data_IF_519556446299
#
_entry.id   IF_519556446299
#
_cell.length_a   1.000
_cell.length_b   1.000
_cell.length_c   1.000
_cell.angle_alpha   90.00
_cell.angle_beta   90.00
_cell.angle_gamma   90.00
#
_symmetry.space_group_name_H-M   'P 1'
#
loop_
_entity.id
_entity.type
_entity.pdbx_description
1 polymer ?
#
# COMPACT_ATOMS: atom_id res chain seq x y z
N UNK A 1 9.17 -8.46 -19.73
CA UNK A 1 8.64 -9.55 -18.06
C UNK A 1 8.71 -10.77 -18.33
N UNK A 2 8.04 -11.31 -19.48
CA UNK A 2 8.06 -12.74 -19.67
C UNK A 2 9.50 -13.84 -19.69
N UNK A 3 10.44 -12.83 -20.50
CA UNK A 3 11.66 -13.17 -20.29
C UNK A 3 12.41 -12.89 -19.37
N UNK A 4 12.44 -11.86 -18.37
CA UNK A 4 13.09 -11.71 -16.93
C UNK A 4 12.49 -12.25 -16.39
N UNK A 5 11.33 -13.06 -16.29
CA UNK A 5 11.23 -14.00 -15.13
C UNK A 5 11.57 -15.60 -15.48
N UNK A 6 11.33 -15.75 -16.55
CA UNK A 6 12.08 -17.10 -17.51
C UNK A 6 13.61 -17.10 -17.29
N UNK A 7 14.57 -15.88 -17.82
CA UNK A 7 16.14 -15.85 -17.06
C UNK A 7 16.04 -16.01 -15.39
N UNK A 8 15.10 -15.36 -14.80
CA UNK A 8 15.52 -15.19 -13.43
C UNK A 8 15.49 -16.92 -12.57
N UNK A 9 14.61 -17.67 -13.37
CA UNK A 9 14.38 -19.25 -12.82
C UNK A 9 15.35 -20.21 -13.33
N UNK A 10 16.54 -19.28 -14.28
CA UNK A 10 17.74 -20.41 -14.89
C UNK A 10 18.93 -20.01 -13.57
N UNK A 11 18.87 -19.04 -13.40
CA UNK A 11 20.03 -18.57 -11.89
C UNK A 11 19.96 -19.19 -10.42
N UNK A 12 20.80 -20.47 -10.39
CA UNK A 12 20.52 -20.90 -9.20
C UNK A 12 19.91 -20.03 -8.01
N UNK A 13 20.59 -18.98 -7.22
CA UNK A 13 20.06 -18.01 -6.38
C UNK A 13 18.99 -17.71 -6.29
N UNK A 14 18.86 -17.02 -7.77
CA UNK A 14 17.56 -16.59 -7.48
C UNK A 14 16.34 -17.29 -7.93
N UNK A 15 16.46 -18.56 -8.36
CA UNK A 15 15.37 -19.78 -7.78
C UNK A 15 15.22 -19.65 -6.67
N UNK A 16 15.96 -19.78 -5.71
CA UNK A 16 16.13 -20.29 -3.91
C UNK A 16 15.12 -19.17 -3.70
N UNK A 17 15.11 -17.74 -3.72
CA UNK A 17 14.63 -16.81 -3.54
C UNK A 17 13.56 -16.75 -3.85
N UNK A 18 12.90 -17.13 -5.12
CA UNK A 18 11.59 -17.51 -5.64
C UNK A 18 10.61 -18.24 -4.72
N UNK A 19 11.64 -19.61 -4.27
CA UNK A 19 11.14 -20.71 -4.09
C UNK A 19 10.27 -20.23 -2.76
N UNK A 20 11.29 -19.51 -1.77
CA UNK A 20 11.68 -19.28 -0.27
C UNK A 20 10.27 -18.19 -0.34
N UNK A 21 10.13 -17.19 -1.11
CA UNK A 21 8.79 -15.76 -1.60
C UNK A 21 7.39 -16.73 -1.97
N UNK A 22 7.36 -17.97 -2.78
CA UNK A 22 6.48 -18.85 -2.85
C UNK A 22 6.06 -19.62 -1.48
N UNK A 23 6.91 -20.41 -0.95
CA UNK A 23 6.91 -21.14 0.18
C UNK A 23 6.13 -20.06 1.46
N UNK A 24 6.75 -19.23 1.82
CA UNK A 24 6.47 -18.44 2.58
C UNK A 24 4.57 -17.62 2.39
N UNK A 25 4.13 -17.71 1.03
CA UNK A 25 2.81 -17.19 0.70
C UNK A 25 1.80 -18.21 0.88
N UNK A 26 2.65 -19.58 0.81
CA UNK A 26 1.50 -20.86 1.13
C UNK A 26 1.15 -20.79 2.58
N UNK A 27 2.39 -20.13 3.76
CA UNK A 27 1.95 -20.29 4.56
C UNK A 27 1.33 -19.05 5.16
N UNK A 28 1.28 -17.83 4.84
CA UNK A 28 0.03 -16.73 4.61
C UNK A 28 -1.30 -17.19 4.29
N UNK A 29 -1.27 -18.32 3.42
CA UNK A 29 -2.94 -18.75 3.07
C UNK A 29 -3.54 -19.69 4.28
N UNK A 30 -2.20 -20.52 4.47
CA UNK A 30 -2.76 -21.64 5.56
C UNK A 30 -3.09 -20.78 6.69
N UNK A 31 -2.84 -20.08 7.47
CA UNK A 31 -2.67 -18.93 8.24
C UNK A 31 -4.02 -18.35 8.13
N UNK A 32 -4.08 -17.79 6.91
CA UNK A 32 -5.70 -16.93 6.72
C UNK A 32 -6.71 -17.61 6.57
N UNK A 33 -6.75 -19.00 6.60
CA UNK A 33 -7.52 -19.87 6.95
C UNK A 33 -8.23 -20.41 8.22
N UNK A 34 -7.28 -20.31 9.16
CA UNK A 34 -7.13 -20.97 10.69
C UNK A 34 -7.99 -19.67 11.48
N UNK A 35 -9.15 -20.24 11.79
CA UNK A 35 -10.27 -19.39 12.46
C UNK A 35 -9.52 -18.66 13.97
N UNK A 36 -9.84 -17.95 14.94
CA UNK A 36 -9.67 -17.44 16.11
C UNK A 36 -10.42 -18.08 16.78
N UNK A 37 -9.98 -18.84 18.03
CA UNK A 37 -10.61 -19.73 18.94
C UNK A 37 -11.62 -18.39 19.81
N UNK A 38 -12.96 -18.97 19.91
CA UNK A 38 -13.43 -18.25 21.20
C UNK A 38 -14.50 -17.48 20.53
N UNK A 39 -14.58 -17.18 18.47
CA UNK A 39 -15.41 -16.44 18.21
C UNK A 39 -16.25 -17.12 17.19
N UNK A 40 -17.57 -16.89 17.17
CA UNK A 40 -18.45 -17.69 16.53
C UNK A 40 -18.27 -16.76 14.84
N UNK A 41 -17.70 -17.33 13.95
CA UNK A 41 -16.95 -16.61 12.54
C UNK A 41 -18.62 -16.57 11.69
N UNK A 42 -19.27 -17.64 11.57
CA UNK A 42 -20.78 -17.56 10.97
C UNK A 42 -21.27 -16.40 11.09
N UNK A 43 -21.67 -15.84 12.23
CA UNK A 43 -22.12 -14.35 12.31
C UNK A 43 -21.66 -12.94 12.33
N UNK A 44 -19.89 -13.61 12.60
CA UNK A 44 -19.31 -12.02 12.13
C UNK A 44 -18.92 -12.12 10.45
N UNK A 45 -19.12 -13.30 9.67
CA UNK A 45 -19.48 -13.65 8.05
C UNK A 45 -20.78 -12.55 7.76
N UNK A 46 -21.87 -13.10 8.21
CA UNK A 46 -22.85 -12.23 8.51
C UNK A 46 -23.04 -10.36 8.50
N UNK A 47 -22.48 -10.06 8.99
CA UNK A 47 -22.22 -8.76 9.91
C UNK A 47 -21.62 -8.60 8.84
N UNK A 48 -20.57 -8.92 7.98
CA UNK A 48 -19.67 -8.12 7.00
C UNK A 48 -20.16 -8.04 5.64
N UNK A 49 -21.11 -9.12 5.60
CA UNK A 49 -21.63 -9.29 4.34
C UNK A 49 -22.81 -8.15 4.26
N UNK A 50 -23.50 -7.83 5.72
CA UNK A 50 -24.51 -6.74 5.51
C UNK A 50 -23.85 -5.25 5.83
N UNK A 51 -22.78 -5.17 6.16
CA UNK A 51 -21.53 -3.70 6.77
C UNK A 51 -20.82 -3.65 5.43
N UNK A 52 -21.17 -2.78 4.87
CA UNK A 52 -19.89 -2.60 2.98
C UNK A 52 -18.82 -1.42 3.59
N UNK A 53 -19.32 -0.93 4.78
CA UNK A 53 -18.15 -0.25 5.40
C UNK A 53 -16.65 -0.76 5.37
N UNK A 54 -16.33 -1.92 5.89
CA UNK A 54 -15.70 -2.99 6.40
C UNK A 54 -14.60 -3.63 4.86
N UNK A 55 -15.01 -3.19 3.74
CA UNK A 55 -14.88 -3.65 2.54
C UNK A 55 -13.17 -3.09 2.24
N UNK A 56 -12.81 -2.19 2.26
CA UNK A 56 -11.49 -1.92 2.38
C UNK A 56 -10.51 -2.49 3.31
N UNK A 57 -10.69 -3.04 4.77
CA UNK A 57 -10.02 -3.77 5.46
C UNK A 57 -9.74 -5.27 4.88
N UNK A 58 -11.15 -5.58 4.79
CA UNK A 58 -11.10 -7.56 4.34
C UNK A 58 -10.66 -7.18 3.02
N UNK A 59 -10.28 -5.94 1.91
CA UNK A 59 -9.73 -6.38 0.73
C UNK A 59 -7.92 -6.71 1.00
N UNK A 60 -7.96 -5.81 1.86
CA UNK A 60 -6.33 -5.67 2.27
C UNK A 60 -5.79 -6.40 2.93
N UNK A 61 -6.72 -7.29 4.06
CA UNK A 61 -6.61 -8.85 5.10
C UNK A 61 -6.56 -9.95 3.68
N UNK A 62 -7.05 -9.79 2.55
CA UNK A 62 -7.59 -10.86 1.55
C UNK A 62 -8.67 -11.87 1.86
N UNK A 63 -9.27 -11.25 2.79
CA UNK A 63 -10.87 -12.06 3.45
C UNK A 63 -10.04 -12.79 4.54
N UNK A 64 -9.18 -12.85 5.59
CA UNK A 64 -8.88 -13.00 6.81
C UNK A 64 -9.62 -12.37 7.96
N UNK A 65 -9.87 -11.21 8.03
CA UNK A 65 -10.69 -10.50 7.94
C UNK A 65 -12.22 -10.81 8.66
N UNK A 66 -12.95 -11.09 7.42
CA UNK A 66 -14.12 -11.84 7.12
C UNK A 66 -14.33 -13.11 7.80
N UNK A 67 -13.74 -13.57 7.43
CA UNK A 67 -13.34 -15.55 8.00
C UNK A 67 -12.82 -15.23 9.62
N UNK A 68 -12.37 -14.09 10.28
CA UNK A 68 -11.98 -13.83 11.85
C UNK A 68 -10.63 -14.98 11.70
N UNK A 69 -9.77 -15.06 10.88
CA UNK A 69 -8.48 -15.95 11.07
C UNK A 69 -8.02 -15.40 11.97
N UNK A 70 -6.63 -16.10 12.45
CA UNK A 70 -5.44 -15.47 13.29
C UNK A 70 -4.85 -14.46 12.28
N UNK A 71 -4.88 -14.47 11.34
CA UNK A 71 -4.63 -13.09 10.32
C UNK A 71 -5.20 -12.09 10.29
N UNK A 72 -6.51 -11.84 10.78
CA UNK A 72 -7.51 -11.20 10.92
C UNK A 72 -7.02 -9.66 10.75
N UNK A 73 -6.05 -9.52 11.78
CA UNK A 73 -5.60 -7.80 11.55
C UNK A 73 -4.04 -7.68 10.36
N UNK A 74 -3.78 -8.62 9.90
CA UNK A 74 -2.59 -8.58 8.60
C UNK A 74 -1.57 -8.32 9.19
N UNK A 75 -1.13 -7.34 8.52
CA UNK A 75 -0.23 -6.22 8.53
C UNK A 75 -0.02 -4.94 8.68
N UNK A 76 -1.62 -4.97 8.82
CA UNK A 76 -2.14 -3.25 9.07
C UNK A 76 -1.69 -2.86 10.12
N UNK A 77 -1.40 -3.24 11.33
CA UNK A 77 -0.30 -2.43 12.66
C UNK A 77 1.02 -2.30 12.33
N UNK A 78 1.26 -3.06 11.34
CA UNK A 78 3.02 -2.79 10.70
C UNK A 78 2.91 -1.57 10.18
N UNK A 79 1.79 -1.78 9.33
CA UNK A 79 1.89 -0.42 8.63
C UNK A 79 1.90 1.12 9.09
N UNK A 80 0.88 1.07 9.64
CA UNK A 80 0.61 1.83 10.62
C UNK A 80 1.77 2.49 11.96
N UNK A 81 1.93 1.55 12.34
CA UNK A 81 3.93 1.78 12.99
C UNK A 81 4.97 2.18 12.41
N UNK A 82 4.99 1.84 11.17
CA UNK A 82 6.03 2.48 10.00
C UNK A 82 5.66 3.49 9.65
N UNK A 83 4.39 4.08 9.64
CA UNK A 83 3.76 5.53 9.25
C UNK A 83 4.25 6.28 10.24
N UNK A 84 3.79 5.91 11.56
CA UNK A 84 4.38 6.37 12.84
C UNK A 84 5.66 6.77 13.05
N UNK A 85 6.00 6.01 13.13
CA UNK A 85 7.98 5.95 13.21
C UNK A 85 8.09 6.84 12.13
N UNK A 86 7.98 6.89 10.93
CA UNK A 86 8.51 8.21 9.83
C UNK A 86 7.96 9.21 10.13
N UNK A 87 6.92 9.60 10.46
CA UNK A 87 6.24 10.76 10.97
C UNK A 87 7.38 11.25 12.01
N UNK A 88 7.90 10.43 13.07
CA UNK A 88 8.38 10.75 14.31
C UNK A 88 9.76 10.83 13.73
N UNK A 89 10.67 10.28 13.34
CA UNK A 89 11.79 10.86 12.20
C UNK A 89 11.95 11.69 12.06
N UNK A 90 10.82 12.91 11.94
CA UNK A 90 10.66 14.71 11.59
C UNK A 90 10.69 15.25 12.31
N UNK A 91 9.71 14.92 13.23
CA UNK A 91 9.61 15.41 14.74
C UNK A 91 10.38 15.64 15.77
N UNK A 92 11.17 14.20 15.92
CA UNK A 92 12.18 13.68 17.19
C UNK A 92 13.48 13.99 16.42
N UNK A 93 14.60 14.91 17.10
CA UNK A 93 15.72 15.11 16.40
C UNK A 93 16.32 13.86 16.50
N UNK A 94 16.52 13.04 17.64
CA UNK A 94 17.32 11.72 17.72
C UNK A 94 16.89 10.67 17.06
N UNK A 95 15.53 10.66 16.39
CA UNK A 95 14.89 9.61 15.70
C UNK A 95 15.94 10.15 14.46
N UNK A 96 15.63 11.57 14.28
CA UNK A 96 16.46 12.14 12.65
C UNK A 96 17.69 11.52 12.45
N UNK A 97 18.49 11.80 14.07
CA UNK A 97 20.10 11.27 13.79
C UNK A 97 20.29 9.75 13.27
N UNK A 98 19.29 9.02 13.96
CA UNK A 98 19.22 7.43 13.37
C UNK A 98 19.15 7.10 12.34
N UNK A 99 17.81 8.12 11.40
CA UNK A 99 18.03 7.80 10.27
C UNK A 99 18.98 7.82 9.06
N UNK A 100 19.52 9.48 9.84
CA UNK A 100 21.30 9.52 9.18
C UNK A 100 22.04 8.81 9.53
N UNK A 101 22.48 7.63 10.62
CA UNK A 101 23.57 7.27 10.82
C UNK A 101 23.60 5.90 9.67
N UNK A 102 22.86 5.94 9.02
CA UNK A 102 22.94 4.65 7.85
C UNK A 102 22.29 3.28 7.89
N UNK A 103 22.69 2.20 8.09
CA UNK A 103 22.37 0.97 8.49
C UNK A 103 22.04 1.01 9.40
N UNK A 104 22.97 0.88 10.73
CA UNK A 104 22.71 1.07 12.14
C UNK A 104 21.46 1.71 13.07
N UNK A 105 21.56 2.55 12.33
CA UNK A 105 20.63 4.05 12.43
C UNK A 105 19.28 3.11 12.47
N UNK A 106 19.19 2.83 11.22
CA UNK A 106 18.15 2.40 10.11
C UNK A 106 17.42 0.56 11.13
N UNK A 107 18.52 -0.23 12.01
CA UNK A 107 18.19 -1.44 12.25
C UNK A 107 17.18 -0.88 13.43
N UNK A 108 17.28 0.38 13.83
CA UNK A 108 17.18 0.78 15.39
C UNK A 108 15.89 1.17 15.10
N UNK A 109 15.70 1.70 14.07
CA UNK A 109 14.32 2.47 13.55
C UNK A 109 13.26 1.26 13.32
N UNK A 110 13.78 0.05 12.99
CA UNK A 110 13.01 -0.78 12.38
C UNK A 110 12.48 -1.74 13.93
N UNK A 111 13.66 -1.71 14.78
CA UNK A 111 13.06 -2.37 15.86
C UNK A 111 12.13 -1.50 16.67
N UNK A 112 12.10 -0.45 16.72
CA UNK A 112 11.24 0.48 17.44
C UNK A 112 9.97 0.40 16.46
N UNK A 113 10.03 0.29 14.95
CA UNK A 113 8.83 -0.10 14.42
C UNK A 113 7.90 -1.70 14.76
N UNK A 114 8.75 -2.45 15.35
CA UNK A 114 8.74 -3.97 15.70
C UNK A 114 7.69 -3.71 17.02
N UNK A 115 8.02 -2.51 18.10
CA UNK A 115 7.47 -2.63 19.60
C UNK A 115 6.61 -1.70 19.40
N UNK A 116 6.28 -1.02 18.20
CA UNK A 116 5.03 -0.12 17.91
C UNK A 116 4.15 -1.02 17.44
N UNK A 117 4.13 -2.24 16.30
CA UNK A 117 3.59 -2.95 16.08
C UNK A 117 3.04 -4.06 16.63
N UNK A 118 3.49 -4.25 17.87
CA UNK A 118 3.19 -4.96 18.96
C UNK A 118 2.31 -4.38 19.89
N UNK A 119 2.66 -3.20 20.19
CA UNK A 119 1.46 -2.57 20.91
C UNK A 119 0.02 -1.88 20.04
N UNK A 120 0.23 -1.67 19.07
CA UNK A 120 -0.57 -1.83 18.11
C UNK A 120 -1.57 -2.50 17.95
N UNK A 121 -1.14 -3.85 17.67
CA UNK A 121 -1.64 -4.88 17.21
C UNK A 121 -2.44 -5.26 18.75
N UNK A 122 -1.72 -5.25 19.99
CA UNK A 122 -2.66 -5.46 21.30
C UNK A 122 -4.14 -4.77 21.86
N UNK A 123 -3.83 -3.36 21.11
CA UNK A 123 -4.69 -2.65 21.16
C UNK A 123 -5.84 -2.68 20.21
N UNK A 124 -5.43 -3.05 18.89
CA UNK A 124 -6.69 -3.37 18.06
C UNK A 124 -7.24 -5.04 18.34
N UNK A 125 -6.65 -5.45 18.59
CA UNK A 125 -7.33 -7.09 18.88
C UNK A 125 -7.96 -7.07 20.15
N UNK A 126 -7.39 -5.82 21.25
CA UNK A 126 -8.64 -5.78 22.18
C UNK A 126 -9.65 -4.69 22.09
N UNK A 127 -10.04 -3.87 21.17
CA UNK A 127 -10.70 -3.21 20.59
C UNK A 127 -11.97 -4.03 20.07
N UNK A 128 -11.76 -5.32 19.14
CA UNK A 128 -12.00 -6.70 18.28
C UNK A 128 -12.58 -7.26 19.59
N UNK A 129 -12.07 -7.50 20.39
CA UNK A 129 -12.17 -8.60 21.52
C UNK A 129 -13.39 -8.29 22.29
N UNK A 130 -13.39 -6.49 22.77
CA UNK A 130 -14.28 -6.23 23.36
C UNK A 130 -15.82 -5.59 22.39
N UNK A 131 -15.50 -5.53 21.00
CA UNK A 131 -16.62 -5.09 20.72
C UNK A 131 -17.22 -6.36 19.73
N UNK A 132 -16.43 -7.38 19.72
CA UNK A 132 -17.38 -8.62 19.53
C UNK A 132 -18.03 -9.44 20.50
N UNK A 133 -17.73 -9.33 21.67
CA UNK A 133 -17.73 -9.74 23.11
C UNK A 133 -19.36 -8.93 23.34
N UNK A 134 -19.16 -7.62 23.01
CA UNK A 134 -20.86 -6.63 22.93
C UNK A 134 -21.35 -7.00 22.04
N UNK A 135 -21.56 -7.45 20.85
CA UNK A 135 -22.35 -7.91 20.06
C UNK A 135 -22.93 -9.32 20.17
N UNK A 136 -22.21 -9.99 21.18
CA UNK A 136 -22.58 -11.44 20.76
C UNK A 136 -22.32 -12.46 19.98
N UNK A 137 -21.18 -12.08 19.59
CA UNK A 137 -20.36 -12.90 18.46
C UNK A 137 -19.71 -14.33 19.20
N UNK A 138 -19.26 -14.04 20.57
CA UNK A 138 -18.28 -14.67 21.22
C UNK A 138 -18.89 -16.08 20.93
N UNK A 139 -18.59 -17.36 21.22
CA UNK A 139 -19.32 -18.84 21.59
C UNK A 139 -19.21 -19.11 23.03
N UNK A 140 -18.94 -18.39 24.20
CA UNK A 140 -19.41 -18.31 25.46
C UNK A 140 -20.28 -16.62 25.28
N UNK A 141 -21.64 -17.30 25.61
CA UNK A 141 -22.75 -15.59 25.42
C UNK A 141 -22.05 -14.57 26.37
N UNK A 142 -21.04 -14.89 27.24
CA UNK A 142 -20.56 -13.96 27.86
C UNK A 142 -19.21 -13.41 27.84
N UNK A 143 -18.96 -12.54 27.97
CA UNK A 143 -17.58 -11.48 27.98
C UNK A 143 -17.02 -12.26 29.00
N UNK A 144 -16.25 -13.21 28.87
CA UNK A 144 -15.18 -13.78 29.88
C UNK A 144 -13.83 -12.76 30.08
N UNK A 145 -13.26 -12.64 31.09
CA UNK A 145 -11.08 -12.64 30.69
C UNK A 145 -11.05 -13.24 29.90
N UNK A 146 -10.93 -14.37 29.92
CA UNK A 146 -9.77 -15.90 29.13
C UNK A 146 -10.58 -15.70 28.10
N UNK A 147 -11.72 -15.70 27.64
CA UNK A 147 -11.98 -15.54 26.07
C UNK A 147 -11.32 -14.16 25.44
N UNK A 148 -11.64 -13.53 26.33
CA UNK A 148 -10.79 -12.21 25.45
C UNK A 148 -9.12 -12.18 25.02
N UNK A 149 -8.64 -12.79 26.44
CA UNK A 149 -7.33 -13.02 26.07
C UNK A 149 -6.89 -13.92 25.43
N UNK A 150 -7.51 -14.55 25.08
CA UNK A 150 -7.38 -15.67 24.04
C UNK A 150 -7.53 -15.14 22.63
N UNK A 151 -8.08 -14.11 22.40
CA UNK A 151 -8.53 -13.51 21.10
C UNK A 151 -7.49 -12.76 21.37
N UNK A 152 -7.04 -11.59 22.01
CA UNK A 152 -6.20 -10.63 21.84
C UNK A 152 -4.49 -11.62 21.77
N UNK A 153 -4.71 -12.27 22.71
CA UNK A 153 -3.10 -12.87 22.46
C UNK A 153 -3.25 -14.03 20.64
N UNK A 154 -3.91 -14.54 20.22
CA UNK A 154 -3.79 -14.89 19.12
C UNK A 154 -3.77 -14.21 17.76
N UNK A 155 -4.79 -13.22 18.13
CA UNK A 155 -4.45 -11.80 16.83
C UNK A 155 -3.80 -11.31 16.45
N UNK A 156 -2.77 -10.78 17.87
CA UNK A 156 -1.67 -10.49 18.24
C UNK A 156 -0.38 -10.91 17.62
N UNK A 157 -0.74 -12.68 18.02
CA UNK A 157 0.27 -13.46 17.62
C UNK A 157 0.66 -13.55 15.87
N UNK A 158 -0.82 -13.33 15.31
CA UNK A 158 -0.77 -13.52 14.27
C UNK A 158 -0.59 -12.63 13.36
N UNK A 159 -0.68 -11.42 13.85
CA UNK A 159 -0.08 -10.16 13.05
C UNK A 159 1.71 -10.26 13.52
N UNK A 160 2.14 -10.09 14.57
CA UNK A 160 3.78 -10.26 14.72
C UNK A 160 4.30 -11.74 14.01
N UNK A 161 4.06 -12.53 13.42
CA UNK A 161 4.12 -13.59 12.94
C UNK A 161 4.09 -12.96 11.37
N UNK A 162 3.32 -12.43 10.50
CA UNK A 162 3.10 -12.02 9.62
C UNK A 162 3.97 -10.94 9.50
N UNK A 163 4.20 -10.02 10.39
CA UNK A 163 5.45 -8.98 10.61
C UNK A 163 6.97 -9.79 10.13
N UNK A 164 7.09 -10.89 11.11
CA UNK A 164 8.37 -11.28 11.11
C UNK A 164 8.55 -12.03 9.77
N UNK A 165 7.31 -12.37 9.01
CA UNK A 165 7.56 -13.32 7.97
C UNK A 165 7.61 -12.66 6.83
N UNK A 166 6.96 -11.09 6.83
CA UNK A 166 7.05 -10.39 5.69
C UNK A 166 8.91 -10.13 5.57
N UNK A 167 9.41 -9.92 7.09
CA UNK A 167 10.65 -9.33 7.17
C UNK A 167 11.72 -10.30 6.35
N UNK A 168 10.93 -11.83 6.57
CA UNK A 168 12.18 -12.79 6.17
C UNK A 168 12.07 -13.02 4.74
N UNK A 169 10.91 -12.53 3.99
CA UNK A 169 10.51 -12.50 2.88
C UNK A 169 12.06 -10.99 2.16
N UNK A 170 11.94 -10.07 2.73
CA UNK A 170 12.68 -9.17 2.15
C UNK A 170 14.40 -9.54 2.22
N UNK A 171 14.61 -10.42 3.54
CA UNK A 171 15.99 -10.55 3.79
C UNK A 171 16.12 -12.06 2.66
N UNK A 172 15.32 -12.88 2.47
CA UNK A 172 15.90 -14.16 2.33
C UNK A 172 15.20 -14.45 0.66
N UNK A 173 14.08 -13.54 0.36
CA UNK A 173 13.22 -13.81 -1.20
C UNK A 173 13.33 -12.71 -1.61
N UNK A 174 12.47 -12.28 -2.57
CA UNK A 174 12.67 -11.35 -3.27
C UNK A 174 11.40 -10.35 -3.13
N UNK A 175 12.00 -9.03 -3.41
CA UNK A 175 11.23 -8.02 -3.09
C UNK A 175 10.99 -7.27 -1.79
N UNK A 176 10.77 -6.47 -2.04
CA UNK A 176 9.81 -6.01 -0.17
C UNK A 176 8.76 -7.20 0.30
N UNK A 177 9.12 -7.87 1.43
CA UNK A 177 8.59 -9.04 1.98
C UNK A 177 6.46 -8.25 2.01
N UNK A 178 6.35 -7.23 2.63
CA UNK A 178 5.59 -6.52 3.48
C UNK A 178 4.78 -6.42 2.33
N UNK A 179 5.14 -5.87 1.04
CA UNK A 179 4.56 -5.14 -0.18
C UNK A 179 3.85 -6.47 -0.55
N UNK A 180 4.40 -7.77 -1.09
CA UNK A 180 4.21 -8.87 -1.51
C UNK A 180 3.16 -9.63 -0.85
N UNK A 181 3.23 -9.55 0.73
CA UNK A 181 2.21 -9.84 1.26
C UNK A 181 0.50 -9.19 0.89
N UNK A 182 1.02 -8.03 0.75
CA UNK A 182 0.18 -7.07 1.01
C UNK A 182 -0.92 -7.56 -0.85
N UNK A 183 0.42 -7.52 -1.77
CA UNK A 183 -0.37 -7.91 -3.21
C UNK A 183 -0.61 -9.42 -3.70
N UNK A 184 -0.42 -10.07 -2.68
CA UNK A 184 -0.97 -11.70 -2.36
C UNK A 184 -2.64 -11.28 -1.66
N UNK A 185 -2.93 -11.03 -0.66
CA UNK A 185 -4.03 -11.06 -0.11
C UNK A 185 -5.19 -10.21 -1.38
N UNK A 186 -4.91 -8.94 -1.80
CA UNK A 186 -5.30 -8.44 -2.86
C UNK A 186 -5.48 -9.54 -3.62
N UNK A 187 -4.42 -9.98 -4.37
CA UNK A 187 -4.90 -11.14 -5.68
C UNK A 187 -6.08 -12.37 -5.16
N UNK A 188 -5.29 -12.56 -3.96
CA UNK A 188 -6.25 -13.70 -3.64
C UNK A 188 -8.09 -13.30 -3.68
N UNK A 189 -8.38 -12.27 -3.67
CA UNK A 189 -10.04 -11.67 -3.22
C UNK A 189 -10.02 -11.78 -5.32
N UNK A 190 -9.51 -11.30 -5.75
CA UNK A 190 -9.61 -11.16 -7.39
C UNK A 190 -10.56 -12.17 -8.30
N UNK A 191 -10.55 -13.32 -7.58
CA UNK A 191 -11.62 -14.57 -8.19
C UNK A 191 -13.35 -14.51 -7.69
N UNK A 192 -13.36 -13.75 -6.87
CA UNK A 192 -14.57 -13.41 -5.79
C UNK A 192 -15.14 -12.32 -6.17
N UNK A 193 -14.30 -11.30 -6.58
CA UNK A 193 -14.47 -9.81 -7.15
C UNK A 193 -14.59 -10.30 -8.43
N UNK A 194 -14.15 -11.03 -9.48
CA UNK A 194 -14.80 -10.96 -10.85
C UNK A 194 -16.03 -11.93 -10.45
N UNK A 195 -16.02 -13.35 -9.72
CA UNK A 195 -18.10 -13.54 -9.72
C UNK A 195 -18.79 -12.49 -9.11
N UNK A 196 -18.97 -11.91 -8.62
CA UNK A 196 -19.63 -10.54 -8.12
C UNK A 196 -19.84 -10.34 -9.42
N UNK A 197 -18.88 -9.28 -9.85
CA UNK A 197 -19.25 -8.60 -11.57
C UNK A 197 -19.65 -9.42 -12.21
N UNK A 198 -19.15 -10.38 -12.38
CA UNK A 198 -20.46 -11.28 -13.49
C UNK A 198 -22.14 -11.53 -12.99
N UNK A 199 -21.77 -11.77 -11.69
CA UNK A 199 -23.22 -12.03 -11.20
C UNK A 199 -23.89 -10.71 -11.40
N UNK A 200 -23.83 -9.64 -11.10
CA UNK A 200 -24.63 -8.41 -10.95
C UNK A 200 -24.65 -7.51 -12.71
N UNK A 201 -23.75 -7.66 -13.65
CA UNK A 201 -23.59 -7.15 -14.77
C UNK A 201 -24.14 -8.02 -15.71
N UNK A 202 -23.53 -9.39 -15.52
CA UNK A 202 -24.01 -10.29 -17.06
C UNK A 202 -25.34 -10.86 -16.76
N UNK A 203 -25.62 -11.59 -15.68
CA UNK A 203 -27.16 -12.58 -14.82
C UNK A 203 -28.10 -11.59 -14.34
N UNK A 204 -27.75 -10.30 -13.93
CA UNK A 204 -28.45 -9.39 -13.98
C UNK A 204 -28.93 -8.79 -14.81
N UNK A 205 -28.39 -8.46 -16.42
CA UNK A 205 -28.31 -7.73 -17.31
C UNK A 205 -30.78 -8.05 -17.78
N UNK A 206 -31.33 -7.11 -18.26
CA UNK A 206 -32.14 -7.24 -18.37
C UNK A 206 -32.14 -7.81 -19.98
N UNK A 207 -31.28 -7.27 -20.54
CA UNK A 207 -30.96 -7.79 -22.20
C UNK A 207 -29.41 -8.38 -21.96
N UNK A 208 -29.39 -9.84 -22.87
CA UNK A 208 -27.72 -10.10 -23.49
C UNK A 208 -27.05 -9.00 -24.06
N UNK A 209 -27.62 -8.34 -24.44
CA UNK A 209 -26.55 -6.83 -25.27
C UNK A 209 -26.14 -6.02 -23.98
N UNK A 210 -27.29 -5.90 -23.18
CA UNK A 210 -26.62 -5.29 -22.62
C UNK A 210 -25.38 -5.55 -21.14
N UNK A 211 -25.61 -6.88 -20.81
CA UNK A 211 -24.77 -7.39 -20.34
C UNK A 211 -23.00 -7.48 -20.76
N UNK A 212 -23.34 -7.92 -21.80
CA UNK A 212 -22.24 -8.07 -23.13
C UNK A 212 -21.61 -6.29 -22.49
N UNK A 213 -22.20 -5.41 -23.29
CA UNK A 213 -21.99 -3.98 -23.02
C UNK A 213 -21.36 -3.81 -21.93
N UNK A 214 -21.99 -4.37 -20.83
CA UNK A 214 -20.97 -3.75 -19.72
C UNK A 214 -19.70 -4.96 -18.94
N UNK A 215 -19.75 -5.94 -19.61
CA UNK A 215 -18.31 -6.83 -19.50
C UNK A 215 -17.38 -6.21 -20.27
N UNK A 216 -17.15 -5.58 -21.49
CA UNK A 216 -16.91 -4.98 -22.29
C UNK A 216 -16.39 -3.99 -21.80
N UNK A 217 -17.25 -2.75 -21.57
CA UNK A 217 -17.19 -1.40 -20.49
C UNK A 217 -15.99 -1.54 -19.22
N UNK A 218 -16.69 -3.06 -18.28
CA UNK A 218 -15.47 -3.02 -17.36
C UNK A 218 -14.00 -4.07 -17.76
N UNK A 219 -14.01 -4.66 -18.57
CA UNK A 219 -12.68 -5.22 -18.76
C UNK A 219 -11.81 -3.61 -19.26
N UNK A 220 -12.02 -2.69 -20.48
CA UNK A 220 -11.65 -1.91 -21.30
C UNK A 220 -11.24 -0.67 -19.79
N UNK A 221 -11.78 -0.21 -19.13
CA UNK A 221 -11.94 0.86 -17.96
C UNK A 221 -10.61 0.12 -16.74
N UNK A 222 -10.53 -1.52 -16.36
CA UNK A 222 -9.74 -2.22 -16.04
C UNK A 222 -8.21 -2.14 -16.87
N UNK A 223 -7.91 -2.33 -18.11
CA UNK A 223 -6.92 -2.39 -18.73
C UNK A 223 -6.70 -0.91 -18.84
N UNK A 224 -7.52 -0.17 -18.79
CA UNK A 224 -6.77 1.50 -19.16
C UNK A 224 -6.29 2.06 -17.91
N UNK A 225 -7.05 1.52 -16.63
CA UNK A 225 -6.30 1.61 -15.37
C UNK A 225 -4.91 1.13 -15.06
N UNK A 226 -4.83 -0.11 -15.42
CA UNK A 226 -3.68 -1.10 -15.81
C UNK A 226 -2.60 -0.01 -16.57
N UNK A 227 -3.13 0.19 -17.47
CA UNK A 227 -1.88 0.91 -18.93
C UNK A 227 -1.10 2.81 -18.21
N UNK A 228 -3.01 3.09 -17.64
CA UNK A 228 -2.32 4.48 -16.95
C UNK A 228 -1.46 3.94 -16.02
N UNK A 229 -1.28 3.27 -14.87
CA UNK A 229 -0.53 3.46 -13.59
C UNK A 229 0.24 2.52 -14.28
N UNK A 230 0.86 1.67 -14.95
CA UNK A 230 2.40 1.73 -15.63
C UNK A 230 3.11 2.67 -16.14
N UNK A 231 2.07 3.87 -17.31
CA UNK A 231 2.57 4.43 -17.47
C UNK A 231 2.97 6.19 -16.55
N UNK A 232 2.12 5.87 -15.35
CA UNK A 232 2.59 6.75 -14.34
C UNK A 232 3.77 6.44 -13.54
N UNK A 233 3.88 5.01 -13.30
CA UNK A 233 5.09 4.29 -12.39
C UNK A 233 6.64 4.19 -12.88
N UNK A 234 6.54 4.01 -14.23
CA UNK A 234 7.48 4.38 -15.46
C UNK A 234 7.91 5.12 -15.84
N UNK A 235 7.07 6.33 -16.08
CA UNK A 235 7.55 7.83 -16.21
C UNK A 235 8.75 8.40 -15.29
N UNK A 236 9.95 8.86 -15.83
CA UNK A 236 10.77 9.44 -15.26
C UNK A 236 11.50 10.35 -16.28
N UNK A 237 11.36 11.90 -15.66
CA UNK A 237 12.49 12.77 -15.98
C UNK A 237 13.65 13.07 -15.62
N UNK A 238 14.75 12.64 -16.69
CA UNK A 238 16.27 12.71 -16.43
C UNK A 238 16.66 14.30 -16.83
N UNK A 239 17.19 13.92 -15.88
CA UNK A 239 17.88 15.58 -15.80
C UNK A 239 19.66 15.16 -15.86
N UNK A 240 20.07 15.93 -16.66
CA UNK A 240 21.33 15.18 -17.31
C UNK A 240 21.97 16.13 -16.60
N UNK A 241 23.35 15.37 -15.84
CA UNK A 241 24.92 15.82 -15.33
C UNK A 241 25.91 15.25 -15.81
N UNK A 242 26.99 16.51 -15.94
CA UNK A 242 27.95 16.46 -16.80
C UNK A 242 29.19 16.30 -15.27
N UNK A 243 29.96 15.11 -15.25
CA UNK A 243 30.86 15.30 -14.27
C UNK A 243 32.38 15.57 -15.10
N UNK A 244 33.34 16.69 -14.28
CA UNK A 244 34.39 17.15 -14.71
C UNK A 244 35.74 16.23 -15.38
N UNK A 245 36.38 16.25 -16.17
CA UNK A 245 37.32 14.83 -16.61
C UNK A 245 38.43 15.55 -15.60
N UNK A 246 39.09 14.35 -14.67
CA UNK A 246 40.24 14.16 -13.43
C UNK A 246 41.53 13.55 -14.79
N UNK A 247 42.23 14.44 -14.57
CA UNK A 247 43.95 14.08 -15.18
C UNK A 247 44.13 13.31 -13.85
N UNK A 248 44.62 11.82 -14.20
CA UNK A 248 45.39 10.98 -13.44
C UNK A 248 46.62 10.15 -14.21
N UNK A 249 47.88 11.22 -13.54
CA UNK A 249 49.15 10.95 -15.02
C UNK A 249 48.93 11.46 -15.62
N UNK A 250 49.10 11.02 -16.74
CA UNK A 250 49.15 11.11 -18.19
C UNK A 250 47.80 11.14 -19.13
N UNK A 251 47.03 10.14 -18.88
CA UNK A 251 45.52 9.94 -18.54
C UNK A 251 44.71 10.78 -18.38
N UNK A 252 43.89 11.31 -19.31
CA UNK A 252 42.34 12.10 -19.03
C UNK A 252 41.49 11.10 -18.56
N UNK A 253 41.14 10.76 -17.71
CA UNK A 253 39.63 9.56 -16.80
C UNK A 253 38.80 10.74 -16.51
N UNK A 254 37.35 10.41 -17.11
CA UNK A 254 36.23 10.79 -16.49
C UNK A 254 35.52 12.00 -17.73
N UNK A 255 34.80 12.28 -17.77
CA UNK A 255 34.05 13.46 -18.52
C UNK A 255 32.48 12.61 -18.91
N UNK A 256 32.16 11.64 -18.19
CA UNK A 256 30.42 10.77 -19.00
C UNK A 256 29.99 11.90 -18.62
N UNK A 257 29.44 12.05 -19.68
CA UNK A 257 27.65 12.59 -18.98
C UNK A 257 26.63 11.27 -17.98
N UNK A 258 26.42 11.61 -17.18
CA UNK A 258 25.45 10.91 -16.62
C UNK A 258 23.77 11.44 -16.57
N UNK A 259 22.61 10.82 -16.07
CA UNK A 259 21.42 11.76 -16.08
C UNK A 259 21.08 11.17 -14.21
N UNK A 260 20.40 11.99 -13.66
CA UNK A 260 19.65 11.81 -12.48
C UNK A 260 18.02 11.45 -12.78
N UNK A 261 17.58 10.59 -12.88
CA UNK A 261 16.47 9.71 -13.18
C UNK A 261 15.50 10.29 -11.73
N UNK A 262 14.57 11.29 -12.38
CA UNK A 262 13.43 11.27 -11.13
C UNK A 262 11.84 10.98 -11.50
N UNK A 263 11.34 9.99 -10.91
CA UNK A 263 10.11 9.06 -11.31
C UNK A 263 9.26 10.09 -10.87
N UNK A 264 8.08 10.04 -11.96
CA UNK A 264 6.71 10.86 -11.81
C UNK A 264 6.45 10.49 -10.32
N UNK A 265 6.10 8.98 -10.26
CA UNK A 265 5.44 8.22 -8.85
C UNK A 265 6.53 8.37 -8.24
N UNK A 266 7.22 8.82 -7.34
CA UNK A 266 8.55 8.26 -6.70
C UNK A 266 7.96 8.33 -5.20
N UNK A 267 6.98 8.67 -4.92
CA UNK A 267 5.95 7.97 -3.54
C UNK A 267 5.51 6.58 -3.50
N UNK A 268 5.31 6.09 -4.77
CA UNK A 268 5.02 5.03 -5.23
C UNK A 268 3.53 4.62 -4.78
N UNK A 269 3.09 3.51 -3.81
CA UNK A 269 2.00 3.18 -3.34
C UNK A 269 1.63 3.42 -2.20
N UNK A 270 2.79 4.06 -1.30
CA UNK A 270 2.40 4.52 0.07
C UNK A 270 1.77 6.04 0.18
N UNK A 271 1.18 6.93 -0.40
CA UNK A 271 0.03 7.56 -0.14
C UNK A 271 -0.90 7.00 0.04
N UNK A 272 -1.19 6.23 -1.13
CA UNK A 272 -2.29 5.59 -0.97
C UNK A 272 -2.86 4.51 0.30
N UNK A 273 -2.22 3.65 0.51
CA UNK A 273 -2.17 3.26 1.66
C UNK A 273 -2.11 4.12 2.83
N UNK A 274 -1.47 5.12 3.17
CA UNK A 274 -1.51 5.69 4.07
C UNK A 274 -2.87 6.80 4.02
N UNK A 275 -3.46 7.11 3.10
CA UNK A 275 -4.73 7.89 3.29
C UNK A 275 -6.07 7.23 3.56
N UNK A 276 -5.93 5.71 2.97
CA UNK A 276 -6.89 4.46 2.89
C UNK A 276 -6.56 4.12 4.52
N UNK A 277 -5.87 4.07 4.98
CA UNK A 277 -5.54 3.32 6.55
C UNK A 277 -6.21 4.89 7.35
N UNK A 278 -5.84 6.01 7.31
CA UNK A 278 -6.37 7.20 7.93
C UNK A 278 -7.59 7.07 8.38
N UNK A 279 -8.17 7.09 6.58
CA UNK A 279 -9.92 7.28 6.46
C UNK A 279 -10.83 5.83 7.63
N UNK A 280 -9.65 4.48 6.75
CA UNK A 280 -10.67 3.93 7.56
C UNK A 280 -10.86 3.53 8.63
N UNK A 281 -9.45 3.91 9.53
CA UNK A 281 -9.45 3.31 11.01
C UNK A 281 -10.88 4.14 11.85
N UNK A 282 -11.30 5.43 12.10
CA UNK A 282 -12.23 5.63 12.68
C UNK A 282 -13.61 4.98 12.44
N UNK A 283 -13.47 4.33 11.01
CA UNK A 283 -14.95 3.49 11.02
C UNK A 283 -14.94 2.23 11.59
N UNK A 284 -13.65 1.66 11.80
CA UNK A 284 -13.42 0.22 12.28
C UNK A 284 -13.49 0.60 13.82
N UNK A 285 -13.09 1.34 14.09
CA UNK A 285 -13.14 1.89 15.91
C UNK A 285 -14.62 1.92 16.32
N UNK A 286 -15.45 2.83 15.28
CA UNK A 286 -16.67 3.02 15.97
C UNK A 286 -17.80 1.39 15.31
N UNK A 287 -17.01 0.84 14.53
CA UNK A 287 -17.24 -0.63 14.10
C UNK A 287 -17.52 -1.66 15.60
N UNK A 288 -15.93 -1.31 16.05
CA UNK A 288 -16.03 -2.73 17.32
C UNK A 288 -17.11 -1.58 18.29
N UNK A 289 -17.27 -0.25 18.39
CA UNK A 289 -17.93 0.43 19.57
C UNK A 289 -19.65 -0.06 19.26
N UNK A 290 -19.99 -0.37 17.96
CA UNK A 290 -21.11 -0.86 17.56
C UNK A 290 -22.06 0.55 17.21
N UNK A 291 -21.25 1.72 16.43
CA UNK A 291 -21.81 2.64 15.90
C UNK A 291 -21.74 2.29 14.54
N UNK A 292 -22.58 2.87 14.17
CA UNK A 292 -22.82 2.44 12.48
C UNK A 292 -22.70 3.87 11.92
N UNK A 293 -22.45 3.94 10.63
CA UNK A 293 -22.84 5.34 10.10
C UNK A 293 -24.17 5.28 9.73
N UNK A 294 -24.50 6.39 9.88
CA UNK A 294 -25.99 6.77 9.68
C UNK A 294 -26.17 7.97 9.00
N UNK A 295 -27.25 8.33 8.28
CA UNK A 295 -27.68 9.25 7.59
C UNK A 295 -29.30 9.95 8.17
N UNK A 296 -29.67 11.15 8.07
CA UNK A 296 -30.64 11.74 8.61
C UNK A 296 -30.80 12.65 9.91
N UNK A 297 -32.01 12.88 9.86
CA UNK A 297 -32.40 13.93 11.29
C UNK A 297 -31.99 13.64 13.07
N UNK A 298 -32.24 12.16 12.91
CA UNK A 298 -32.06 11.11 13.79
C UNK A 298 -30.41 11.23 14.24
N UNK A 299 -29.70 11.08 13.25
CA UNK A 299 -28.09 10.12 13.14
C UNK A 299 -27.41 11.26 13.99
N UNK A 300 -26.72 10.99 15.11
CA UNK A 300 -25.39 11.99 15.86
C UNK A 300 -24.53 12.77 14.76
N UNK A 301 -23.99 13.30 15.63
CA UNK A 301 -22.67 14.23 14.65
C UNK A 301 -22.06 12.98 14.48
N UNK A 302 -20.86 12.12 15.26
CA UNK A 302 -20.28 11.21 14.91
C UNK A 302 -20.41 10.32 13.78
N UNK A 303 -21.69 9.65 14.10
CA UNK A 303 -22.88 9.32 12.84
C UNK A 303 -22.38 9.59 11.52
N UNK A 304 -22.08 11.07 11.46
CA UNK A 304 -22.49 11.91 10.34
C UNK A 304 -21.09 11.71 9.53
N UNK A 305 -19.99 11.89 10.76
CA UNK A 305 -18.39 12.17 10.01
C UNK A 305 -18.27 10.63 10.10
N UNK A 306 -18.82 9.75 10.58
CA UNK A 306 -18.22 8.28 9.88
C UNK A 306 -19.47 7.89 8.54
N UNK A 307 -19.55 8.75 8.65
CA UNK A 307 -20.63 8.50 6.88
C UNK A 307 -19.59 9.55 5.92
N UNK A 308 -19.09 10.46 6.30
CA UNK A 308 -18.20 11.15 5.14
C UNK A 308 -16.94 10.38 5.19
N UNK A 309 -16.63 9.65 6.45
CA UNK A 309 -15.38 9.05 6.21
C UNK A 309 -15.51 7.88 5.27
N UNK A 310 -16.75 7.22 5.02
CA UNK A 310 -16.94 6.12 4.58
C UNK A 310 -17.10 5.64 2.82
N UNK A 311 -15.66 5.73 2.25
CA UNK A 311 -15.71 5.65 0.74
C UNK A 311 -16.77 4.97 -0.43
N UNK A 312 -17.67 4.20 0.63
CA UNK A 312 -18.77 3.68 0.22
C UNK A 312 -20.12 4.72 -0.22
N UNK A 313 -20.00 5.60 0.93
CA UNK A 313 -21.27 6.86 0.21
C UNK A 313 -20.55 7.96 -0.33
N UNK A 314 -19.51 7.59 -1.31
CA UNK A 314 -18.90 9.23 -2.12
C UNK A 314 -19.52 8.49 -3.42
N UNK A 315 -19.60 10.29 -4.43
CA UNK A 315 -20.48 9.81 -5.68
C UNK A 315 -21.84 8.68 -5.73
N UNK A 316 -22.45 8.94 -4.91
CA UNK A 316 -24.09 8.51 -4.62
C UNK A 316 -25.17 9.09 -5.03
N UNK A 317 -25.14 8.86 -6.79
CA UNK A 317 -26.23 9.87 -7.51
C UNK A 317 -27.81 9.60 -7.26
N UNK A 318 -28.09 8.37 -6.85
CA UNK A 318 -29.57 7.49 -6.80
C UNK A 318 -30.40 8.67 -5.42
N UNK A 319 -29.31 9.12 -4.49
CA UNK A 319 -30.02 10.10 -3.74
C UNK A 319 -29.51 11.44 -3.78
N UNK A 320 -29.80 12.48 -4.22
CA UNK A 320 -29.43 13.96 -4.03
C UNK A 320 -29.15 14.56 -2.34
N UNK A 321 -29.95 14.26 -1.52
CA UNK A 321 -29.85 14.12 -0.41
C UNK A 321 -28.44 13.99 0.16
N UNK A 322 -27.82 12.73 0.17
CA UNK A 322 -26.57 12.26 0.42
C UNK A 322 -25.34 12.85 -0.98
N UNK A 323 -25.09 13.49 -1.58
CA UNK A 323 -24.36 14.31 -2.62
C UNK A 323 -22.96 14.77 -1.47
N UNK A 324 -23.70 15.99 -0.08
CA UNK A 324 -23.02 16.22 0.93
C UNK A 324 -21.53 15.28 1.18
N UNK A 325 -22.22 14.04 1.33
CA UNK A 325 -21.17 13.16 1.60
C UNK A 325 -20.14 12.68 0.88
N UNK A 326 -20.08 13.35 -0.48
CA UNK A 326 -18.76 13.43 -1.47
C UNK A 326 -17.56 13.97 -0.74
N UNK A 327 -17.84 15.22 0.15
CA UNK A 327 -16.97 15.97 1.06
C UNK A 327 -15.84 15.22 1.03
N UNK A 328 -15.94 13.65 1.91
CA UNK A 328 -15.23 13.03 2.23
C UNK A 328 -14.20 12.84 1.24
N UNK A 329 -14.32 12.86 -0.57
CA UNK A 329 -13.80 12.19 -1.61
C UNK A 329 -12.71 13.27 -1.48
N UNK A 330 -13.77 14.50 -1.58
CA UNK A 330 -12.28 16.04 -1.56
C UNK A 330 -11.14 15.72 0.09
N UNK A 331 -11.56 15.67 0.67
CA UNK A 331 -10.67 15.32 1.83
C UNK A 331 -10.08 14.34 1.49
N UNK A 332 -10.24 13.10 1.16
CA UNK A 332 -9.55 11.92 1.01
C UNK A 332 -8.21 12.31 -0.19
N UNK A 333 -8.65 12.95 -1.55
CA UNK A 333 -7.83 14.15 -2.33
C UNK A 333 -6.55 14.61 -1.89
N UNK A 334 -7.17 15.54 -1.11
CA UNK A 334 -6.06 16.32 -0.25
C UNK A 334 -5.07 15.69 0.62
N UNK A 335 -5.56 14.40 1.33
CA UNK A 335 -5.01 14.07 2.30
C UNK A 335 -3.95 12.82 1.35
N UNK A 336 -4.03 13.04 0.18
CA UNK A 336 -3.45 11.22 -0.58
C UNK A 336 -2.37 12.99 -1.32
N UNK A 337 -2.76 13.84 -2.00
CA UNK A 337 -1.31 14.47 -2.09
C UNK A 337 -0.81 15.39 -1.49
N UNK A 338 -1.28 15.57 0.00
CA UNK A 338 -0.34 15.57 1.19
C UNK A 338 1.01 14.62 1.66
N UNK A 339 0.50 13.53 1.60
CA UNK A 339 1.10 12.31 1.67
C UNK A 339 2.73 12.01 0.28
N UNK A 340 2.26 12.33 -0.59
CA UNK A 340 2.64 12.44 -1.73
C UNK A 340 3.99 13.14 -1.53
N UNK A 341 3.71 14.63 -0.60
CA UNK A 341 4.90 15.36 -0.97
C UNK A 341 5.66 14.92 0.31
N UNK A 342 4.73 14.45 1.01
CA UNK A 342 5.29 14.56 2.49
C UNK A 342 6.36 12.82 2.45
N UNK A 343 5.79 11.96 1.97
CA UNK A 343 6.83 10.73 1.62
C UNK A 343 7.91 11.15 0.67
N UNK A 344 7.94 11.87 -0.17
CA UNK A 344 8.62 11.94 -1.67
C UNK A 344 9.66 13.27 -0.78
N UNK A 345 9.46 13.93 0.26
CA UNK A 345 10.28 14.79 0.75
C UNK A 345 11.24 14.36 1.94
N UNK A 346 10.79 13.22 2.44
CA UNK A 346 11.55 11.81 3.37
C UNK A 346 12.24 11.34 2.57
N UNK A 347 11.98 10.49 1.35
CA UNK A 347 12.73 9.47 0.74
C UNK A 347 13.82 10.23 -0.54
N UNK A 348 13.40 11.82 -0.75
CA UNK A 348 14.25 12.19 -1.46
C UNK A 348 15.33 13.50 -0.89
N UNK A 349 16.33 13.41 -1.11
CA UNK A 349 16.77 15.09 -0.35
C UNK A 349 17.73 15.39 -1.16
N UNK A 350 17.00 16.41 -2.00
CA UNK A 350 17.58 17.73 -2.83
C UNK A 350 18.99 18.08 -2.66
N UNK A 351 19.14 18.52 -1.30
CA UNK A 351 20.45 18.91 -0.48
C UNK A 351 21.37 18.29 -0.86
N UNK A 352 20.85 17.02 -0.16
CA UNK A 352 22.41 15.83 -0.01
C UNK A 352 22.78 15.15 -1.31
N UNK A 353 21.87 15.05 -2.44
CA UNK A 353 21.94 14.62 -3.79
C UNK A 353 23.20 16.09 -4.50
N UNK A 354 22.35 17.25 -4.25
CA UNK A 354 23.11 18.62 -4.46
C UNK A 354 24.57 18.71 -4.14
N UNK A 355 24.59 18.11 -2.79
CA UNK A 355 26.70 17.98 -1.76
C UNK A 355 27.43 17.16 -2.32
N UNK A 356 26.39 16.17 -2.64
CA UNK A 356 27.37 14.68 -3.30
C UNK A 356 27.35 15.08 -4.58
N UNK A 357 27.15 15.22 -5.60
CA UNK A 357 27.05 15.66 -6.91
C UNK A 357 28.70 16.89 -7.10
N UNK A 358 28.17 18.00 -6.00
CA UNK A 358 29.12 18.79 -5.96
C UNK A 358 30.51 18.16 -5.41
N UNK A 359 30.37 17.13 -4.18
CA UNK A 359 31.74 16.29 -4.11
C UNK A 359 32.27 15.92 -5.00
N UNK A 360 31.79 15.08 -5.83
CA UNK A 360 32.45 14.08 -7.13
C UNK A 360 32.79 14.98 -8.51
N UNK A 361 32.62 16.88 -8.40
CA UNK A 361 33.05 17.15 -9.18
C UNK A 361 31.72 17.60 -10.54
N UNK A 362 30.39 16.78 -10.17
CA UNK A 362 29.27 16.81 -11.22
C UNK A 362 28.96 17.96 -11.09
N UNK A 363 28.08 18.71 -12.48
CA UNK A 363 27.16 19.67 -12.22
C UNK A 363 26.12 19.45 -13.43
N UNK A 364 25.22 20.44 -13.10
CA UNK A 364 23.93 20.66 -14.09
C UNK A 364 24.79 21.95 -15.46
N UNK A 365 24.52 21.31 -16.24
CA UNK A 365 24.33 22.35 -17.69
C UNK A 365 23.59 23.26 -17.13
N UNK A 366 24.78 24.56 -17.41
CA UNK A 366 24.08 26.31 -16.98
C UNK A 366 23.59 26.24 -15.70
N UNK A 367 24.30 25.53 -14.80
CA UNK A 367 23.40 25.68 -12.96
C UNK A 367 24.86 25.52 -12.50
N UNK A 368 24.78 26.44 -11.62
CA UNK A 368 26.40 26.24 -10.68
C UNK A 368 25.96 25.33 -9.69
N UNK A 369 26.91 24.79 -9.42
CA UNK A 369 27.36 24.05 -8.52
C UNK A 369 27.01 24.10 -6.80
N UNK A 370 25.99 23.48 -5.86
CA UNK A 370 26.24 23.57 -4.89
C UNK A 370 24.00 24.24 -4.30
N UNK A 371 23.84 25.39 -3.91
CA UNK A 371 22.35 25.87 -3.54
C UNK A 371 21.82 26.28 -4.58
N UNK A 372 22.15 26.54 -5.44
CA UNK A 372 21.03 26.91 -7.15
C UNK A 372 21.05 25.77 -7.65
N UNK A 373 21.63 24.14 -7.55
CA UNK A 373 21.00 22.96 -7.81
C UNK A 373 20.23 22.46 -7.34
N UNK A 374 20.29 23.05 -5.74
CA UNK A 374 19.77 22.17 -5.07
C UNK A 374 18.22 23.40 -4.92
N UNK A 375 18.04 24.17 -5.54
CA UNK A 375 17.09 25.31 -5.86
C UNK A 375 16.03 24.43 -6.69
N UNK A 376 17.17 24.26 -8.01
CA UNK A 376 16.45 23.23 -9.37
C UNK A 376 15.82 22.52 -8.72
N UNK A 377 16.68 21.28 -8.24
CA UNK A 377 16.01 20.24 -7.89
C UNK A 377 14.80 19.92 -7.12
N UNK A 378 14.88 20.88 -6.59
CA UNK A 378 13.57 20.89 -5.60
C UNK A 378 12.30 21.43 -6.22
N UNK A 379 12.45 22.58 -7.13
CA UNK A 379 11.50 23.31 -7.99
C UNK A 379 10.68 22.16 -8.79
N UNK A 380 12.15 21.27 -9.82
CA UNK A 380 11.87 20.16 -10.41
C UNK A 380 10.54 18.92 -10.10
N UNK A 381 11.66 18.48 -8.38
CA UNK A 381 10.32 17.42 -7.82
C UNK A 381 9.42 17.70 -7.37
N UNK A 382 8.74 19.26 -6.84
CA UNK A 382 7.64 19.69 -6.26
C UNK A 382 6.47 19.77 -7.93
N UNK A 383 7.27 19.59 -8.94
CA UNK A 383 6.41 20.24 -10.02
C UNK A 383 6.30 18.43 -10.55
N UNK A 384 7.27 17.43 -10.41
CA UNK A 384 7.14 15.90 -10.64
C UNK A 384 5.85 15.39 -9.46
N UNK A 385 6.25 15.78 -8.60
CA UNK A 385 5.13 15.22 -7.41
C UNK A 385 3.63 15.57 -7.69
N UNK A 386 3.63 16.65 -7.82
CA UNK A 386 2.15 17.32 -8.35
C UNK A 386 1.64 16.44 -9.31
N UNK A 387 2.29 16.73 -10.22
CA UNK A 387 1.67 15.59 -10.96
C UNK A 387 1.43 14.16 -11.02
N UNK A 388 2.28 13.74 -10.42
CA UNK A 388 2.11 12.08 -9.87
C UNK A 388 1.18 11.89 -8.54
N UNK A 389 0.90 12.81 -8.14
CA UNK A 389 -0.16 12.96 -6.82
C UNK A 389 -1.74 12.96 -7.88
N UNK A 390 -1.53 14.14 -8.79
CA UNK A 390 -2.86 14.11 -9.37
C UNK A 390 -3.36 12.79 -10.11
N UNK A 391 -1.98 12.29 -10.88
CA UNK A 391 -2.19 10.69 -11.27
C UNK A 391 -3.03 9.73 -10.36
N UNK A 392 -2.18 9.47 -9.76
CA UNK A 392 -2.64 8.70 -8.28
C UNK A 392 -4.02 9.18 -7.78
N UNK A 393 -4.42 10.38 -7.38
CA UNK A 393 -5.94 10.63 -7.36
C UNK A 393 -6.76 10.70 -8.08
N UNK A 394 -6.42 10.40 -9.81
CA UNK A 394 -7.18 10.08 -10.62
C UNK A 394 -7.61 8.27 -10.79
N UNK A 395 -6.29 7.60 -10.53
CA UNK A 395 -6.62 6.04 -10.39
C UNK A 395 -7.73 5.92 -9.17
N UNK A 396 -7.44 6.65 -8.05
CA UNK A 396 -8.21 6.13 -6.83
C UNK A 396 -9.73 6.83 -6.91
N UNK A 397 -10.06 7.55 -7.74
CA UNK A 397 -11.16 7.79 -7.72
C UNK A 397 -12.25 7.20 -8.48
N UNK A 398 -11.53 6.45 -9.72
CA UNK A 398 -11.82 6.20 -10.66
C UNK A 398 -13.30 5.24 -10.75
N UNK A 399 -12.50 4.33 -9.38
CA UNK A 399 -13.43 2.60 -9.01
C UNK A 399 -14.32 3.15 -8.20
N UNK A 400 -14.10 4.58 -7.16
CA UNK A 400 -15.15 5.00 -6.19
C UNK A 400 -16.34 5.82 -6.65
N UNK A 401 -16.33 6.29 -7.98
CA UNK A 401 -17.30 6.93 -9.17
C UNK A 401 -17.78 5.79 -9.68
N UNK A 402 -17.45 4.66 -10.25
CA UNK A 402 -18.03 3.34 -10.47
C UNK A 402 -18.88 2.90 -9.42
N UNK A 403 -18.66 2.48 -8.73
CA UNK A 403 -19.16 2.21 -7.15
C UNK A 403 -20.31 3.11 -6.98
N UNK A 404 -20.33 4.47 -6.87
CA UNK A 404 -21.27 5.22 -6.72
C UNK A 404 -22.50 5.40 -7.34
N UNK A 405 -21.88 5.56 -9.07
CA UNK A 405 -22.79 5.96 -10.29
C UNK A 405 -23.40 4.88 -10.63
N UNK A 406 -22.88 3.90 -10.25
CA UNK A 406 -23.36 2.07 -11.22
C UNK A 406 -23.67 1.12 -10.09
N UNK A 407 -23.40 1.50 -8.79
CA UNK A 407 -23.96 0.97 -7.52
C UNK A 407 -23.19 -0.06 -7.66
N UNK A 408 -22.08 -0.74 -8.62
CA UNK A 408 -20.90 -1.46 -8.97
C UNK A 408 -20.02 -1.86 -7.30
N UNK A 409 -20.58 -2.75 -6.58
CA UNK A 409 -19.14 -2.92 -5.81
C UNK A 409 -17.99 -3.38 -6.62
N UNK A 410 -17.41 -2.42 -7.25
CA UNK A 410 -15.89 -3.38 -8.09
C UNK A 410 -15.30 -3.07 -7.15
N UNK A 411 -14.84 -4.29 -6.34
CA UNK A 411 -13.75 -4.55 -5.12
C UNK A 411 -12.49 -4.31 -5.64
N UNK A 412 -11.99 -3.94 -7.01
CA UNK A 412 -11.23 -3.59 -7.45
C UNK A 412 -10.93 -2.15 -7.19
N UNK A 413 -10.85 -1.93 -6.04
CA UNK A 413 -10.12 0.10 -6.22
C UNK A 413 -9.27 0.32 -6.37
N UNK A 414 -9.03 1.48 -6.91
CA UNK A 414 -8.01 2.27 -7.46
C UNK A 414 -6.55 1.67 -7.13
N UNK A 415 -6.91 1.85 -5.68
CA UNK A 415 -5.62 1.55 -4.39
C UNK A 415 -5.30 0.54 -4.70
N UNK A 416 -6.39 -0.87 -4.80
CA UNK A 416 -5.48 -2.16 -5.40
C UNK A 416 -5.32 -2.69 -6.58
N UNK A 417 -5.39 -1.63 -7.17
CA UNK A 417 -4.87 -2.03 -8.87
C UNK A 417 -3.31 -1.33 -8.68
N UNK A 418 -3.46 -0.15 -8.29
CA UNK A 418 -2.04 0.81 -7.18
C UNK A 418 -1.14 -0.43 -6.48
N UNK A 419 -1.55 -0.67 -5.71
CA UNK A 419 -0.70 -1.47 -5.47
C UNK A 419 -0.12 -3.34 -5.81
N UNK A 420 -0.94 -3.51 -6.97
CA UNK A 420 -0.84 -4.86 -7.72
C UNK A 420 0.37 -4.06 -8.23
N UNK A 421 -0.31 -3.16 -9.25
CA UNK A 421 0.79 -3.18 -10.44
C UNK A 421 2.34 -2.08 -9.92
N UNK A 422 2.06 -1.54 -8.79
CA UNK A 422 3.29 -1.16 -8.33
C UNK A 422 3.67 -1.89 -8.03
N UNK A 423 3.89 -2.75 -6.93
CA UNK A 423 4.68 -3.76 -5.87
C UNK A 423 4.97 -5.11 -6.88
N UNK A 424 4.61 -5.50 -8.30
CA UNK A 424 5.04 -6.15 -9.43
C UNK A 424 6.00 -5.34 -10.27
N UNK A 425 5.92 -4.72 -10.88
CA UNK A 425 6.69 -3.66 -11.16
C UNK A 425 8.38 -3.33 -10.53
N UNK A 426 8.00 -2.90 -9.26
CA UNK A 426 9.33 -2.92 -7.87
C UNK A 426 9.78 -4.25 -8.30
N UNK A 427 9.08 -5.01 -7.96
CA UNK A 427 9.62 -6.16 -7.58
C UNK A 427 10.65 -6.75 -9.00
N UNK A 428 9.77 -6.94 -10.35
CA UNK A 428 10.57 -7.14 -11.12
C UNK A 428 11.91 -6.11 -11.55
N UNK A 429 11.77 -4.68 -11.20
CA UNK A 429 13.30 -4.24 -11.11
C UNK A 429 14.10 -4.73 -10.35
N UNK A 430 13.96 -4.94 -9.20
CA UNK A 430 14.47 -5.57 -8.03
C UNK A 430 15.16 -6.78 -8.70
N UNK A 431 14.56 -7.67 -9.55
CA UNK A 431 14.34 -9.24 -9.94
C UNK A 431 15.85 -8.74 -10.99
N UNK A 432 15.42 -7.98 -12.24
CA UNK A 432 16.64 -7.31 -12.83
C UNK A 432 17.75 -6.80 -12.82
N UNK A 433 17.50 -5.71 -11.71
CA UNK A 433 18.79 -5.52 -10.84
C UNK A 433 19.75 -6.49 -10.36
N UNK A 434 19.03 -7.78 -9.69
CA UNK A 434 19.99 -8.40 -9.11
C UNK A 434 20.59 -9.38 -10.13
N UNK A 435 19.92 -9.38 -11.60
CA UNK A 435 20.34 -10.46 -12.82
C UNK A 435 21.42 -9.66 -13.28
N UNK A 436 21.37 -8.42 -13.38
CA UNK A 436 22.26 -7.52 -13.89
C UNK A 436 23.98 -7.51 -12.90
N UNK A 437 23.73 -6.84 -11.93
CA UNK A 437 25.30 -7.27 -11.06
C UNK A 437 26.11 -8.52 -11.56
N UNK A 438 25.05 -9.58 -11.62
CA UNK A 438 25.67 -10.91 -11.82
C UNK A 438 25.99 -11.20 -13.30
N UNK A 439 25.95 -10.88 -14.05
CA UNK A 439 26.41 -10.66 -15.72
C UNK A 439 27.78 -9.88 -15.34
N UNK A 440 27.77 -8.73 -14.55
CA UNK A 440 29.54 -8.47 -14.66
C UNK A 440 30.27 -8.99 -13.53
N UNK A 441 29.92 -9.90 -12.72
CA UNK A 441 30.84 -10.87 -11.84
C UNK A 441 31.45 -11.70 -12.98
N UNK A 442 30.66 -12.21 -14.13
CA UNK A 442 30.92 -13.55 -14.87
C UNK A 442 32.36 -12.83 -15.37
N UNK A 443 32.13 -11.51 -15.92
CA UNK A 443 33.22 -10.85 -16.68
C UNK A 443 35.11 -11.06 -15.58
N UNK A 444 34.37 -10.33 -14.53
CA UNK A 444 35.88 -10.79 -13.60
C UNK A 444 36.35 -11.55 -13.43
N UNK A 445 35.93 -13.13 -13.53
CA UNK A 445 36.51 -14.47 -13.54
C UNK A 445 36.89 -15.24 -14.21
N UNK A 446 36.94 -14.94 -15.49
CA UNK A 446 37.96 -14.83 -16.41
C UNK A 446 38.85 -13.99 -16.93
#
# INVERSE_FOLDING_TARGET
MFETVRNAFKIKDLRKKLFYTFFALIVVRIGSQLPVPGVKYEAIREMFNSQKSLDFFNQLTGGSFESMSIFALNITPYITASIIIQLLTIAIPRLEELHKDGEEGRKKLTEYTRYVTIGLSVMESAAMAIGFGNSGYLTDDKITFTSVAVIIVSLTAGSAFLMWLGEQITEKGVGNGISIILLYNIVSRLPNDMANLYEKFIKGATTVTNGLLGAVIIIAVLLGMVVFIIVLSDGERRISVQYSKKTQGRKLVGGQSSHIPLKVNTAGVIPVIFAGSLFSMPIVIAGFAGIQPASGDGASFGQKILKVLNQNSWCNFDRLGEFKYTLGLVVYIVLLIFFAYFYTSITFNPQEIAMNMKKQGGFIPGIRPGKPTTDYLTKILNSIIFIGAVGLSFVAIVPIFFSGAFGANVSFGGTSLIIIVGVVLETLKQVESQMLVRHYRGFINE
#
